data_IF_669639209820
#
_entry.id   IF_669639209820
#
_cell.length_a   1.000
_cell.length_b   1.000
_cell.length_c   1.000
_cell.angle_alpha   90.00
_cell.angle_beta   90.00
_cell.angle_gamma   90.00
#
_symmetry.space_group_name_H-M   'P 1'
#
loop_
_entity.id
_entity.type
_entity.pdbx_description
1 polymer ?
#
# COMPACT_ATOMS: atom_id res chain seq x y z
N UNK A 1 71.96 53.96 -3.53
CA UNK A 1 72.10 53.16 -2.08
C UNK A 1 70.66 52.38 -1.97
N UNK A 2 71.19 51.16 -2.43
CA UNK A 2 70.43 50.07 -1.34
C UNK A 2 70.75 49.47 -0.27
N UNK A 3 70.00 49.05 0.48
CA UNK A 3 70.20 47.84 0.94
C UNK A 3 69.46 46.79 1.28
N UNK A 4 69.84 45.66 1.30
CA UNK A 4 69.17 44.48 1.23
C UNK A 4 68.74 44.28 2.54
N UNK A 5 67.59 43.45 2.59
CA UNK A 5 66.79 42.87 3.48
C UNK A 5 66.95 41.71 3.17
N UNK A 6 67.01 41.06 4.41
CA UNK A 6 67.53 39.04 4.63
C UNK A 6 66.19 38.94 4.77
N UNK A 7 65.43 37.83 3.75
CA UNK A 7 64.20 37.10 4.00
C UNK A 7 64.66 35.80 5.07
N UNK A 8 63.81 35.86 6.34
CA UNK A 8 63.85 34.45 7.21
C UNK A 8 62.84 33.59 6.61
N UNK A 9 63.22 32.78 6.51
CA UNK A 9 62.82 31.00 5.63
C UNK A 9 61.73 30.32 7.00
N UNK A 10 60.56 30.61 7.09
CA UNK A 10 60.10 30.30 8.31
C UNK A 10 59.47 28.92 7.65
N UNK A 11 59.38 27.53 8.35
CA UNK A 11 59.33 26.51 8.07
C UNK A 11 58.02 25.90 8.46
N UNK A 12 56.85 25.40 7.95
CA UNK A 12 55.48 24.98 8.55
C UNK A 12 56.03 23.69 9.87
N UNK A 13 55.43 23.48 10.61
CA UNK A 13 55.49 22.45 11.80
C UNK A 13 54.11 21.65 10.99
N UNK A 14 54.34 21.08 10.21
CA UNK A 14 53.54 19.89 10.43
C UNK A 14 52.52 19.74 11.54
N UNK A 15 51.46 19.57 11.82
CA UNK A 15 50.61 19.07 12.91
C UNK A 15 50.33 17.44 12.48
N UNK A 16 50.72 16.69 13.14
CA UNK A 16 50.53 15.24 13.08
C UNK A 16 48.81 15.09 13.97
N UNK A 17 47.94 15.04 13.37
CA UNK A 17 46.53 14.65 13.75
C UNK A 17 46.86 13.45 15.00
N UNK A 18 46.41 13.72 16.14
CA UNK A 18 45.98 12.42 17.32
C UNK A 18 45.57 11.56 16.67
N UNK A 19 45.92 10.28 16.84
CA UNK A 19 45.16 9.34 16.51
C UNK A 19 43.54 9.04 17.19
N UNK A 20 42.43 9.08 16.33
CA UNK A 20 40.96 8.90 17.04
C UNK A 20 40.49 8.01 17.93
N UNK A 21 40.23 8.13 18.71
CA UNK A 21 39.98 6.95 19.82
C UNK A 21 38.91 6.12 19.41
N UNK A 22 38.99 4.72 19.54
CA UNK A 22 37.55 4.10 18.62
C UNK A 22 36.50 4.31 19.70
N UNK A 23 35.35 4.60 18.81
CA UNK A 23 34.49 4.63 19.33
C UNK A 23 34.07 3.46 20.08
N UNK A 24 33.53 3.50 21.92
CA UNK A 24 33.23 2.88 23.00
C UNK A 24 31.90 2.08 21.67
N UNK A 25 32.24 0.81 21.68
CA UNK A 25 30.58 -0.25 21.28
C UNK A 25 29.77 0.19 22.69
N UNK A 26 28.81 0.49 22.41
CA UNK A 26 27.79 0.68 23.16
C UNK A 26 27.20 -0.95 24.03
N UNK A 27 27.40 -0.98 25.32
CA UNK A 27 27.32 -2.14 25.72
C UNK A 27 26.05 -2.36 25.99
N UNK A 28 25.16 -1.57 25.54
CA UNK A 28 23.34 -1.81 25.48
C UNK A 28 23.29 -3.06 25.39
N UNK A 29 22.35 -4.19 25.64
CA UNK A 29 22.05 -5.16 25.81
C UNK A 29 21.10 -4.73 23.79
N UNK A 30 21.08 -5.72 22.98
CA UNK A 30 20.37 -5.43 21.72
C UNK A 30 19.00 -5.12 22.22
N UNK A 31 18.09 -4.31 21.48
CA UNK A 31 16.80 -3.97 21.53
C UNK A 31 16.03 -5.57 21.69
N UNK A 32 14.64 -5.17 22.50
CA UNK A 32 14.09 -6.75 22.26
C UNK A 32 13.29 -6.68 20.45
N UNK A 33 13.17 -7.77 20.49
CA UNK A 33 12.11 -8.39 19.13
C UNK A 33 11.31 -7.28 18.73
N UNK A 34 11.29 -6.98 17.73
CA UNK A 34 9.64 -6.60 17.41
C UNK A 34 8.91 -7.52 17.31
N UNK A 35 7.76 -7.65 18.00
CA UNK A 35 6.73 -8.47 17.63
C UNK A 35 5.96 -7.88 16.09
N UNK A 36 6.01 -9.52 15.38
CA UNK A 36 5.19 -9.40 14.44
C UNK A 36 3.80 -10.04 13.92
N UNK A 37 2.76 -9.23 14.22
CA UNK A 37 1.27 -10.00 14.34
C UNK A 37 0.95 -10.50 13.21
N UNK A 38 0.45 -11.59 13.27
CA UNK A 38 -0.41 -12.22 11.71
C UNK A 38 -1.70 -11.90 11.79
N UNK A 39 -2.49 -12.14 10.74
CA UNK A 39 -4.18 -11.58 10.38
C UNK A 39 -4.39 -12.45 11.53
N UNK A 40 -4.49 -14.08 11.87
CA UNK A 40 -5.64 -14.47 12.80
C UNK A 40 -5.38 -14.14 14.14
N UNK A 41 -3.98 -13.25 14.70
CA UNK A 41 -3.54 -12.69 15.81
C UNK A 41 -4.18 -11.17 16.09
N UNK A 42 -4.56 -10.89 14.72
CA UNK A 42 -4.91 -9.01 15.09
C UNK A 42 -5.97 -9.04 13.89
N UNK A 43 -7.79 -8.69 14.13
CA UNK A 43 -8.31 -8.63 13.18
C UNK A 43 -8.23 -6.89 12.73
N UNK A 44 -7.61 -6.38 13.59
CA UNK A 44 -7.26 -4.76 13.41
C UNK A 44 -5.88 -4.72 12.05
N UNK A 45 -4.81 -5.42 12.01
CA UNK A 45 -3.72 -5.24 11.31
C UNK A 45 -5.02 -6.03 9.91
N UNK A 46 -5.77 -6.94 10.03
CA UNK A 46 -6.56 -7.31 8.72
C UNK A 46 -7.32 -6.62 7.92
N UNK A 47 -7.89 -5.66 8.90
CA UNK A 47 -8.87 -4.72 8.53
C UNK A 47 -7.99 -3.56 7.73
N UNK A 48 -6.55 -3.02 8.34
CA UNK A 48 -5.51 -2.42 7.80
C UNK A 48 -4.85 -2.79 6.63
N UNK A 49 -4.70 -4.24 6.31
CA UNK A 49 -4.39 -4.50 4.89
C UNK A 49 -5.48 -4.73 3.66
N UNK A 50 -6.66 -4.92 4.60
CA UNK A 50 -7.86 -5.28 3.70
C UNK A 50 -8.19 -3.96 3.06
N UNK A 51 -8.52 -2.82 4.10
CA UNK A 51 -9.04 -1.08 3.44
C UNK A 51 -7.49 -1.16 3.22
N UNK A 52 -6.58 -0.99 2.94
CA UNK A 52 -4.89 -0.66 1.79
C UNK A 52 -5.05 -0.74 0.44
N UNK A 53 -5.89 -2.42 0.48
CA UNK A 53 -6.15 -2.80 -0.59
C UNK A 53 -6.68 -1.78 -1.54
N UNK A 54 -7.76 -1.46 -0.35
CA UNK A 54 -8.95 -0.37 -1.41
C UNK A 54 -8.53 0.97 -1.61
N UNK A 55 -7.97 1.53 -0.91
CA UNK A 55 -7.32 2.39 -1.02
C UNK A 55 -6.50 2.89 -2.27
N UNK A 56 -5.49 1.49 -2.22
CA UNK A 56 -4.59 1.71 -3.44
C UNK A 56 -5.23 1.63 -4.41
N UNK A 57 -6.51 0.64 -5.14
CA UNK A 57 -7.57 0.66 -6.04
C UNK A 57 -7.97 1.95 -6.54
N UNK A 58 -8.29 2.85 -4.95
CA UNK A 58 -8.67 3.97 -5.35
C UNK A 58 -7.98 5.17 -5.37
N UNK A 59 -6.64 4.86 -5.59
CA UNK A 59 -5.57 6.08 -5.65
C UNK A 59 -5.05 5.74 -7.22
N UNK A 60 -5.23 4.27 -7.46
CA UNK A 60 -5.00 3.75 -9.07
C UNK A 60 -5.76 4.26 -9.92
N UNK A 61 -7.10 4.08 -9.89
CA UNK A 61 -8.76 4.47 -10.76
C UNK A 61 -8.41 6.30 -10.99
N UNK A 62 -7.44 6.89 -9.59
CA UNK A 62 -7.87 8.53 -9.46
C UNK A 62 -6.85 8.95 -10.49
N UNK A 63 -5.23 8.12 -10.49
CA UNK A 63 -4.30 8.35 -11.72
C UNK A 63 -4.39 7.97 -12.56
N UNK A 64 -5.59 7.17 -13.14
CA UNK A 64 -5.68 6.25 -14.57
C UNK A 64 -7.28 5.62 -14.39
N UNK A 65 -8.13 7.08 -14.94
CA UNK A 65 -9.03 6.48 -15.09
C UNK A 65 -9.83 5.51 -15.81
N UNK A 66 -9.21 5.04 -16.83
CA UNK A 66 -9.75 3.84 -17.75
C UNK A 66 -8.88 2.13 -17.27
N UNK A 67 -8.23 2.51 -15.82
CA UNK A 67 -7.92 1.24 -15.19
C UNK A 67 -9.43 0.21 -14.65
N UNK A 68 -9.19 -0.67 -14.64
CA UNK A 68 -10.48 -1.62 -14.48
C UNK A 68 -10.44 -2.53 -13.14
N UNK A 69 -10.86 -2.07 -12.22
CA UNK A 69 -10.21 -3.03 -10.86
C UNK A 69 -11.24 -4.30 -10.88
N UNK A 70 -10.16 -5.06 -10.10
CA UNK A 70 -10.74 -6.52 -9.97
C UNK A 70 -11.28 -7.05 -8.43
N UNK A 71 -9.77 -7.44 -8.00
CA UNK A 71 -10.23 -7.84 -6.26
C UNK A 71 -9.17 -7.67 -5.62
N UNK A 72 -8.82 -7.00 -4.72
CA UNK A 72 -7.69 -6.88 -3.85
C UNK A 72 -7.90 -7.48 -2.31
N UNK A 73 -7.35 -9.03 -2.14
CA UNK A 73 -7.37 -9.24 -0.92
C UNK A 73 -6.18 -8.97 -0.04
N UNK A 74 -6.30 -9.21 1.20
CA UNK A 74 -4.96 -9.30 2.18
C UNK A 74 -4.44 -10.67 2.09
N UNK A 75 -3.31 -10.68 2.48
CA UNK A 75 -2.69 -11.60 2.25
C UNK A 75 -1.81 -12.15 3.96
N UNK A 76 -0.64 -12.93 3.91
CA UNK A 76 0.06 -13.21 5.47
C UNK A 76 0.44 -12.03 5.98
N UNK A 77 1.34 -11.06 4.97
CA UNK A 77 2.05 -9.89 5.26
C UNK A 77 1.58 -8.75 4.42
N UNK A 78 0.67 -8.76 4.07
CA UNK A 78 0.32 -7.65 2.71
C UNK A 78 -0.91 -7.65 2.24
N UNK A 79 -1.08 -7.19 1.28
CA UNK A 79 -2.33 -7.22 0.36
C UNK A 79 -1.65 -6.57 -0.95
N UNK A 80 -2.74 -7.18 -2.23
CA UNK A 80 -2.16 -6.93 -3.56
C UNK A 80 -3.92 -6.46 -3.65
N UNK A 81 -3.75 -5.91 -5.43
CA UNK A 81 -4.95 -5.93 -5.86
C UNK A 81 -4.58 -6.04 -7.50
N UNK A 82 -5.48 -6.32 -8.27
CA UNK A 82 -5.48 -6.42 -9.72
C UNK A 82 -5.88 -5.40 -10.40
N UNK A 83 -5.43 -4.61 -11.83
CA UNK A 83 -5.76 -3.97 -12.27
C UNK A 83 -5.55 -4.07 -13.63
N UNK A 84 -6.64 -4.04 -14.86
CA UNK A 84 -6.82 -4.24 -16.32
C UNK A 84 -6.47 -2.87 -16.36
N UNK A 85 -5.35 -2.78 -16.97
CA UNK A 85 -4.50 -1.46 -17.05
C UNK A 85 -3.36 -1.31 -18.47
N UNK A 86 -2.76 -0.49 -19.11
CA UNK A 86 -1.57 -0.60 -19.26
C UNK A 86 -0.38 -0.58 -18.37
N UNK A 87 0.55 -1.88 -18.24
CA UNK A 87 1.93 -1.64 -17.81
C UNK A 87 2.10 -1.23 -17.07
N UNK A 88 2.68 -0.81 -15.90
CA UNK A 88 3.24 0.32 -14.87
C UNK A 88 4.25 -0.53 -14.84
N UNK A 89 5.11 0.87 -14.52
CA UNK A 89 6.81 0.72 -14.00
C UNK A 89 6.90 0.73 -12.38
N UNK A 90 8.11 0.55 -11.85
CA UNK A 90 8.28 1.26 -10.57
C UNK A 90 7.96 2.30 -10.28
N UNK A 91 8.53 3.60 -11.29
CA UNK A 91 8.45 4.51 -10.61
C UNK A 91 6.75 5.01 -10.49
N UNK A 92 5.58 4.57 -11.07
CA UNK A 92 4.58 4.50 -10.33
C UNK A 92 4.33 3.91 -8.95
N UNK A 93 4.82 3.41 -8.54
CA UNK A 93 4.15 2.60 -7.56
C UNK A 93 4.61 4.19 -6.23
N UNK A 94 5.57 5.11 -6.85
CA UNK A 94 5.89 6.03 -5.91
C UNK A 94 4.75 6.95 -6.04
N UNK A 95 4.10 7.28 -6.88
CA UNK A 95 2.89 8.11 -7.44
C UNK A 95 1.35 7.57 -6.76
N UNK A 96 1.34 6.23 -7.10
CA UNK A 96 0.21 5.83 -6.15
C UNK A 96 0.44 5.52 -4.85
N UNK A 97 1.64 5.39 -3.76
CA UNK A 97 1.54 5.77 -2.66
C UNK A 97 1.20 6.97 -2.01
N UNK A 98 1.86 7.77 -3.29
CA UNK A 98 1.55 9.44 -2.57
C UNK A 98 0.37 9.85 -2.57
N UNK A 99 -0.64 9.52 -3.81
CA UNK A 99 -1.93 9.48 -4.04
C UNK A 99 -2.50 8.76 -2.71
N UNK A 100 -1.82 7.37 -2.19
CA UNK A 100 -3.31 6.68 -1.19
C UNK A 100 -2.87 7.31 0.06
N UNK A 101 -1.40 8.11 0.31
CA UNK A 101 -1.52 9.18 1.58
C UNK A 101 -2.16 10.29 1.69
N UNK A 102 -2.05 10.70 0.36
CA UNK A 102 -3.49 12.25 0.08
C UNK A 102 -4.81 11.37 0.62
N UNK A 103 -5.45 10.35 0.37
CA UNK A 103 -6.70 9.86 0.70
C UNK A 103 -6.59 9.06 1.85
N UNK A 104 -5.30 8.86 3.00
CA UNK A 104 -5.67 8.66 3.90
C UNK A 104 -5.79 9.32 4.97
N UNK A 105 -5.06 11.13 4.64
CA UNK A 105 -5.54 12.19 5.28
C UNK A 105 -6.57 12.43 5.17
N UNK A 106 -7.51 12.64 4.25
CA UNK A 106 -9.00 13.11 3.77
C UNK A 106 -9.84 12.23 5.26
N UNK A 107 -9.38 10.99 5.75
CA UNK A 107 -10.14 10.47 6.92
C UNK A 107 -11.85 9.74 6.43
N UNK A 108 -12.21 9.54 4.98
CA UNK A 108 -12.49 9.20 4.42
C UNK A 108 -13.36 8.02 5.57
N UNK A 109 -15.14 7.94 5.70
CA UNK A 109 -15.41 6.79 6.26
C UNK A 109 -15.61 5.83 5.40
N UNK A 110 -15.26 4.45 5.64
CA UNK A 110 -15.87 3.33 5.30
C UNK A 110 -17.60 2.69 5.71
N UNK A 111 -17.91 2.85 4.58
CA UNK A 111 -19.66 2.77 4.48
C UNK A 111 -19.83 1.84 4.14
N UNK A 112 -20.60 0.66 4.90
CA UNK A 112 -21.59 -0.57 4.84
C UNK A 112 -22.82 -0.86 4.20
N UNK A 113 -23.08 -0.90 2.88
CA UNK A 113 -24.19 -1.14 2.07
C UNK A 113 -24.63 -2.50 1.83
N UNK A 114 -25.98 -3.25 1.94
CA UNK A 114 -26.41 -4.05 1.87
C UNK A 114 -27.40 -4.29 0.66
N UNK A 115 -27.60 -4.70 -0.12
CA UNK A 115 -28.01 -4.36 -1.74
C UNK A 115 -28.83 -5.84 -2.73
N UNK A 116 -29.86 -5.64 -3.47
CA UNK A 116 -29.95 -6.66 -4.22
C UNK A 116 -29.28 -6.67 -5.21
N UNK A 117 -28.62 -8.40 -5.26
CA UNK A 117 -28.23 -8.61 -6.84
C UNK A 117 -28.39 -7.63 -7.67
N UNK A 118 -29.73 -7.73 -8.56
CA UNK A 118 -30.35 -6.66 -9.35
C UNK A 118 -29.53 -5.25 -9.04
N UNK A 119 -29.95 -4.92 -8.00
CA UNK A 119 -29.43 -3.50 -7.63
C UNK A 119 -27.70 -3.29 -8.06
N UNK A 120 -27.06 -4.10 -7.32
CA UNK A 120 -25.30 -4.60 -7.44
C UNK A 120 -24.93 -4.26 -9.11
N UNK A 121 -25.71 -5.18 -9.94
CA UNK A 121 -25.72 -5.64 -11.31
C UNK A 121 -26.15 -4.22 -11.87
N UNK A 122 -27.03 -3.37 -11.89
CA UNK A 122 -27.58 -2.12 -12.46
C UNK A 122 -26.11 -1.29 -12.32
N UNK A 123 -25.61 -1.14 -10.89
CA UNK A 123 -24.65 -0.10 -10.59
C UNK A 123 -23.10 -0.67 -10.89
N UNK A 124 -22.55 -1.67 -11.03
CA UNK A 124 -21.31 -2.41 -11.72
C UNK A 124 -21.37 -1.77 -13.21
N UNK A 125 -22.38 -2.38 -13.71
CA UNK A 125 -23.10 -1.70 -15.33
C UNK A 125 -23.19 -0.57 -15.57
N UNK A 126 -23.66 0.67 -15.07
CA UNK A 126 -23.37 2.04 -14.76
C UNK A 126 -21.88 2.03 -14.36
N UNK A 127 -20.68 1.63 -13.72
CA UNK A 127 -19.70 1.67 -13.00
C UNK A 127 -18.60 1.18 -14.56
N UNK A 128 -19.18 0.53 -15.48
CA UNK A 128 -18.59 -0.11 -16.52
C UNK A 128 -17.12 -1.03 -16.03
N UNK A 129 -17.59 -1.91 -15.04
CA UNK A 129 -16.77 -2.53 -14.13
C UNK A 129 -17.12 -4.03 -14.37
N UNK A 130 -16.38 -4.79 -15.52
CA UNK A 130 -16.81 -5.84 -16.45
C UNK A 130 -16.10 -6.96 -15.38
N UNK A 131 -14.69 -6.76 -14.52
CA UNK A 131 -14.97 -7.47 -13.75
C UNK A 131 -15.27 -8.05 -12.59
N UNK A 132 -16.17 -6.57 -12.38
CA UNK A 132 -17.00 -6.78 -11.02
C UNK A 132 -18.36 -7.67 -11.18
N UNK A 133 -18.68 -7.01 -12.69
CA UNK A 133 -20.00 -8.11 -13.16
C UNK A 133 -19.92 -9.48 -12.66
N UNK A 134 -18.35 -10.28 -13.32
CA UNK A 134 -17.84 -11.24 -13.66
C UNK A 134 -17.97 -12.20 -11.83
N UNK A 135 -17.33 -11.13 -10.80
CA UNK A 135 -17.35 -11.66 -9.19
C UNK A 135 -18.80 -11.85 -8.94
N UNK A 136 -19.69 -10.88 -9.47
CA UNK A 136 -21.38 -10.84 -8.80
C UNK A 136 -21.96 -12.32 -9.47
N UNK A 137 -21.57 -12.63 -10.57
CA UNK A 137 -22.38 -14.17 -11.22
C UNK A 137 -21.71 -14.72 -10.22
N UNK A 138 -20.28 -14.81 -10.00
CA UNK A 138 -20.03 -16.01 -9.15
C UNK A 138 -20.35 -16.40 -7.72
N UNK A 139 -20.73 -15.22 -7.07
CA UNK A 139 -21.32 -15.06 -5.99
C UNK A 139 -22.86 -15.59 -6.22
N UNK A 140 -23.45 -15.29 -6.97
CA UNK A 140 -25.10 -16.06 -7.44
C UNK A 140 -24.52 -17.06 -7.72
N UNK A 141 -24.11 -17.94 -7.74
CA UNK A 141 -23.60 -19.47 -9.16
C UNK A 141 -23.73 -19.66 -7.10
N UNK A 142 -22.31 -19.23 -6.61
CA UNK A 142 -22.67 -20.03 -4.95
C UNK A 142 -23.45 -20.34 -4.27
N UNK A 143 -24.05 -19.21 -3.98
CA UNK A 143 -25.39 -18.93 -3.26
C UNK A 143 -26.09 -17.87 -3.59
N UNK A 144 -27.18 -18.17 -4.09
CA UNK A 144 -28.32 -17.24 -4.89
C UNK A 144 -28.99 -16.50 -3.76
N UNK A 145 -28.91 -16.73 -2.49
CA UNK A 145 -29.36 -16.00 -1.51
C UNK A 145 -28.51 -15.01 -0.60
N UNK A 146 -27.15 -15.47 -1.18
CA UNK A 146 -25.88 -14.23 -0.58
C UNK A 146 -26.37 -12.71 -0.38
N UNK A 147 -26.25 -12.36 0.63
CA UNK A 147 -26.31 -10.78 0.38
C UNK A 147 -24.76 -10.03 -0.17
N UNK A 148 -25.51 -9.19 -1.11
CA UNK A 148 -24.91 -8.14 -1.53
C UNK A 148 -24.08 -7.14 -1.14
N UNK A 149 -22.67 -6.79 -0.34
CA UNK A 149 -22.35 -6.09 0.34
C UNK A 149 -21.48 -5.21 -0.78
N UNK A 150 -21.78 -3.96 -0.42
CA UNK A 150 -20.70 -2.97 -1.38
C UNK A 150 -20.20 -1.65 -0.28
N UNK A 151 -18.95 -1.86 -0.14
CA UNK A 151 -18.57 -1.14 0.74
C UNK A 151 -18.26 0.68 0.15
N UNK A 152 -18.33 1.85 0.50
CA UNK A 152 -18.65 3.38 -0.20
C UNK A 152 -17.45 3.94 1.23
N UNK A 153 -16.31 5.10 0.07
CA UNK A 153 -15.47 5.59 0.71
C UNK A 153 -16.13 7.13 0.57
N UNK A 154 -15.80 8.01 1.58
CA UNK A 154 -16.44 9.26 1.81
C UNK A 154 -17.99 9.46 2.45
N UNK A 155 -18.91 8.76 1.63
CA UNK A 155 -20.29 8.96 2.08
C UNK A 155 -20.70 8.13 0.98
N UNK A 156 -22.21 7.70 0.83
CA UNK A 156 -23.34 7.30 0.58
C UNK A 156 -23.31 7.55 -0.92
N UNK A 157 -23.69 6.53 -1.97
CA UNK A 157 -24.23 7.49 -3.42
C UNK A 157 -25.03 8.26 -3.27
N UNK A 158 -24.78 9.46 -4.04
CA UNK A 158 -25.57 10.41 -4.53
C UNK A 158 -25.45 11.47 -3.36
N UNK A 159 -24.73 11.19 -2.02
CA UNK A 159 -24.00 12.53 -2.00
C UNK A 159 -22.79 13.24 -1.94
N UNK A 160 -22.93 14.37 -1.94
CA UNK A 160 -21.44 15.38 -2.42
C UNK A 160 -19.93 14.84 -1.97
N UNK A 161 -20.28 13.95 -0.49
CA UNK A 161 -18.88 13.03 -0.07
C UNK A 161 -19.00 12.10 -0.41
N UNK A 162 -19.25 10.96 -1.42
CA UNK A 162 -18.92 10.20 -2.31
C UNK A 162 -17.67 9.92 -3.04
N UNK A 163 -17.10 9.38 -2.98
CA UNK A 163 -15.60 9.14 -3.51
C UNK A 163 -15.47 8.16 -4.45
N UNK A 164 -15.63 6.79 -3.58
CA UNK A 164 -15.43 5.72 -4.30
C UNK A 164 -15.90 4.45 -3.92
N UNK A 165 -16.54 3.83 -4.74
CA UNK A 165 -16.95 2.57 -3.62
C UNK A 165 -16.40 0.87 -4.49
N UNK A 166 -16.18 -0.07 -3.87
CA UNK A 166 -15.84 -1.49 -4.08
C UNK A 166 -17.41 -2.67 -3.72
N UNK A 167 -17.23 -4.15 -4.42
CA UNK A 167 -17.78 -4.64 -4.14
C UNK A 167 -17.31 -6.03 -3.37
N UNK A 168 -17.79 -5.79 -2.01
CA UNK A 168 -16.88 -6.33 -0.56
C UNK A 168 -17.83 -6.65 0.50
N UNK A 169 -17.21 -8.18 0.84
CA UNK A 169 -17.86 -8.70 2.44
C UNK A 169 -17.56 -7.94 3.39
N UNK A 170 -16.26 -7.33 3.04
CA UNK A 170 -15.34 -6.63 4.13
C UNK A 170 -14.60 -7.82 5.28
N UNK A 171 -13.78 -7.41 6.38
CA UNK A 171 -13.90 -6.10 6.98
C UNK A 171 -13.14 -4.84 6.62
N UNK A 172 -13.75 -3.76 7.24
CA UNK A 172 -12.49 -2.64 6.92
C UNK A 172 -12.40 -1.70 8.26
N UNK A 173 -11.56 -0.91 8.07
CA UNK A 173 -11.44 -0.01 9.58
C UNK A 173 -12.70 1.13 8.93
N UNK A 174 -12.93 1.43 10.04
CA UNK A 174 -14.22 3.04 10.31
C UNK A 174 -13.62 3.77 9.53
N UNK A 175 -12.65 4.73 9.05
CA UNK A 175 -12.59 5.56 8.30
C UNK A 175 -10.93 5.19 7.79
N UNK A 176 -10.28 5.87 6.64
CA UNK A 176 -8.94 5.69 5.78
C UNK A 176 -7.87 6.36 6.95
N UNK A 177 -8.69 7.33 7.69
CA UNK A 177 -7.79 7.87 8.60
C UNK A 177 -6.88 6.99 9.69
N UNK A 178 -7.40 6.29 10.00
CA UNK A 178 -6.84 4.80 10.85
C UNK A 178 -5.96 3.56 10.15
N UNK A 179 -5.41 4.42 8.73
CA UNK A 179 -4.29 3.68 8.31
C UNK A 179 -3.26 4.33 8.86
N UNK A 180 -2.01 3.40 9.17
CA UNK A 180 -0.86 3.76 9.62
C UNK A 180 0.06 4.44 8.50
N UNK A 181 0.05 5.26 7.78
CA UNK A 181 0.28 5.72 5.99
C UNK A 181 2.12 5.34 6.29
N UNK A 182 2.71 5.53 7.18
CA UNK A 182 4.32 5.13 7.48
C UNK A 182 5.02 4.11 8.01
N UNK A 183 3.28 2.60 8.21
CA UNK A 183 3.64 1.28 7.89
C UNK A 183 3.41 0.88 6.87
N UNK A 184 2.65 1.70 5.68
CA UNK A 184 2.39 1.44 4.04
C UNK A 184 3.29 1.23 3.50
N UNK A 185 4.04 0.30 2.89
CA UNK A 185 4.52 -0.01 1.54
C UNK A 185 4.49 -0.25 0.40
N UNK A 186 4.11 0.06 -1.07
CA UNK A 186 4.25 -0.65 -1.95
C UNK A 186 5.53 -1.46 -2.04
N UNK A 187 5.63 -2.84 -2.81
CA UNK A 187 6.40 -3.69 -2.97
C UNK A 187 7.03 -3.79 -4.36
N UNK A 188 6.14 -4.29 -4.90
CA UNK A 188 6.01 -5.00 -6.83
C UNK A 188 4.75 -4.77 -7.58
N UNK A 189 4.89 -4.73 -8.55
CA UNK A 189 4.23 -5.43 -9.98
C UNK A 189 4.91 -6.71 -10.89
N UNK A 190 3.47 -7.48 -10.57
CA UNK A 190 3.56 -8.79 -11.36
C UNK A 190 2.51 -8.56 -12.43
N UNK A 191 2.93 -9.08 -13.59
CA UNK A 191 1.56 -9.91 -14.58
C UNK A 191 0.60 -11.15 -13.51
N UNK A 192 -0.78 -10.92 -13.77
CA UNK A 192 -1.20 -12.17 -13.36
C UNK A 192 -2.64 -12.13 -14.46
N UNK A 193 -2.76 -13.39 -14.98
CA UNK A 193 -4.25 -13.93 -15.38
C UNK A 193 -5.44 -13.58 -15.13
N UNK A 194 -6.58 -13.09 -15.41
CA UNK A 194 -7.56 -13.01 -14.63
C UNK A 194 -8.28 -14.52 -14.26
N UNK A 195 -8.60 -14.93 -13.53
CA UNK A 195 -8.70 -16.43 -12.69
C UNK A 195 -7.69 -17.57 -13.43
N UNK A 196 -6.21 -16.55 -13.69
CA UNK A 196 -5.66 -17.64 -13.96
C UNK A 196 -5.73 -18.72 -15.62
N UNK A 197 -6.26 -17.90 -16.29
CA UNK A 197 -6.61 -18.10 -17.86
C UNK A 197 -5.83 -17.51 -18.35
N UNK A 198 -4.87 -17.96 -19.41
CA UNK A 198 -3.86 -16.87 -20.29
C UNK A 198 -4.35 -16.76 -21.53
N UNK A 199 -6.00 -17.02 -21.65
CA UNK A 199 -6.88 -16.40 -22.82
C UNK A 199 -7.40 -15.47 -22.79
N UNK A 200 -7.34 -15.02 -21.07
CA UNK A 200 -7.94 -13.76 -20.47
C UNK A 200 -6.88 -12.45 -20.62
N UNK A 201 -7.53 -11.14 -20.50
CA UNK A 201 -6.15 -10.05 -20.44
C UNK A 201 -5.21 -10.35 -19.51
N UNK A 202 -3.63 -10.03 -19.46
CA UNK A 202 -2.70 -10.08 -18.30
C UNK A 202 -3.08 -8.89 -17.79
N UNK A 203 -3.15 -8.96 -16.06
CA UNK A 203 -4.05 -7.72 -15.30
C UNK A 203 -2.14 -7.77 -14.97
N UNK A 204 -2.41 -6.08 -14.48
CA UNK A 204 -1.26 -5.51 -13.44
C UNK A 204 -1.77 -5.54 -11.87
N UNK A 205 -0.79 -6.81 -11.44
CA UNK A 205 -0.97 -6.72 -9.85
C UNK A 205 0.12 -6.21 -8.69
N UNK A 206 -0.39 -5.42 -8.23
CA UNK A 206 0.25 -4.71 -7.25
C UNK A 206 0.08 -4.89 -6.11
N UNK A 207 1.64 -5.34 -5.63
CA UNK A 207 1.67 -5.90 -4.05
C UNK A 207 2.39 -4.59 -3.42
N UNK A 208 1.54 -5.15 -2.14
CA UNK A 208 1.70 -3.78 -0.78
C UNK A 208 1.82 -5.04 0.66
N UNK A 209 2.48 -3.91 1.30
CA UNK A 209 2.61 -4.33 2.69
C UNK A 209 1.60 -3.55 3.86
N UNK A 210 1.60 -3.68 4.51
CA UNK A 210 0.64 -3.05 5.76
C UNK A 210 1.32 -3.86 7.30
N UNK A 211 1.23 -2.43 7.61
CA UNK A 211 1.77 -3.05 9.30
C UNK A 211 0.87 -1.93 10.56
N UNK A 212 0.92 -2.17 11.37
CA UNK A 212 -0.05 -1.43 12.28
C UNK A 212 1.22 -0.44 13.05
N UNK A 213 2.40 -0.53 13.20
CA UNK A 213 3.45 0.22 13.29
C UNK A 213 4.68 0.43 12.54
N UNK A 214 5.23 1.47 12.38
CA UNK A 214 6.72 2.25 11.43
C UNK A 214 7.54 0.93 11.50
N UNK A 215 7.77 0.83 13.04
CA UNK A 215 9.23 -0.39 13.40
C UNK A 215 8.30 -1.76 12.78
N UNK A 216 7.23 -2.26 12.94
CA UNK A 216 6.50 -3.71 12.33
C UNK A 216 7.34 -3.68 10.66
N UNK A 217 7.16 -2.56 9.78
CA UNK A 217 7.36 -1.79 8.68
C UNK A 217 8.73 -2.13 8.68
N UNK A 218 9.61 -1.61 9.19
CA UNK A 218 10.87 -1.93 9.05
C UNK A 218 11.78 -2.99 9.30
N UNK A 219 11.09 -3.93 10.28
CA UNK A 219 11.58 -5.01 10.47
C UNK A 219 10.87 -6.29 9.48
N UNK A 220 9.64 -6.12 9.00
CA UNK A 220 9.31 -6.63 7.81
C UNK A 220 10.50 -6.39 6.48
N UNK A 221 10.69 -5.54 6.44
CA UNK A 221 11.83 -5.39 5.06
C UNK A 221 13.10 -5.45 5.76
N UNK A 222 13.45 -5.20 6.71
CA UNK A 222 14.99 -6.13 7.03
C UNK A 222 15.16 -7.64 6.75
N UNK A 223 13.77 -8.37 7.25
CA UNK A 223 13.78 -9.36 6.94
C UNK A 223 13.80 -10.32 5.39
N UNK A 224 13.22 -8.99 4.90
CA UNK A 224 13.02 -9.41 3.36
C UNK A 224 14.45 -9.53 2.72
N UNK A 225 14.94 -8.49 2.95
CA UNK A 225 16.39 -7.99 2.24
C UNK A 225 17.38 -9.20 2.78
N UNK A 226 17.47 -9.79 4.02
CA UNK A 226 18.44 -11.10 5.10
C UNK A 226 17.77 -12.11 3.68
N UNK A 227 16.45 -12.26 3.39
CA UNK A 227 16.02 -13.43 2.65
C UNK A 227 16.52 -13.39 1.00
N UNK A 228 16.82 -12.64 0.87
CA UNK A 228 17.52 -12.64 -0.67
C UNK A 228 19.38 -12.10 -0.84
N UNK A 229 19.73 -12.70 0.46
CA UNK A 229 20.96 -13.15 0.40
C UNK A 229 21.47 -14.48 0.45
#
# INVERSE_FOLDING_TARGET
AVPHGRHAATTPTMAVAAPEAPEAASDAPPPPPVHMPTNDESEELLKIRHTTAHVMAMAVQKLWKDAKVTIGPWIEKGFYYDFDMPPLADKDLRRVKKEMDKIIQQKLPLLREEVSAEEAERRIREAEEPYKLEILEGIRERDPDAPITLYHMGGMPGTPQHRWWDLCAGPHVEHTGMLPKDAIALESIAGAYWRGDESRPMLQRIYGTAWQTAEQLAEHQRLVEEAKR
#
